data_IF_935964853272
#
_entry.id   IF_935964853272
#
_cell.length_a   1.000
_cell.length_b   1.000
_cell.length_c   1.000
_cell.angle_alpha   90.00
_cell.angle_beta   90.00
_cell.angle_gamma   90.00
#
_symmetry.space_group_name_H-M   'P 1'
#
loop_
_entity.id
_entity.type
_entity.pdbx_description
1 polymer ?
#
# COMPACT_ATOMS: atom_id res chain seq x y z
N UNK A 1 3.46 20.68 -0.76
CA UNK A 1 4.25 20.48 -2.40
C UNK A 1 6.26 20.81 -2.01
N UNK A 2 6.99 19.34 -2.24
CA UNK A 2 8.63 19.92 -2.51
C UNK A 2 8.54 19.94 -3.76
N UNK A 3 9.38 20.99 -4.27
CA UNK A 3 9.96 21.56 -5.72
C UNK A 3 11.29 20.92 -5.72
N UNK A 4 11.69 20.60 -6.53
CA UNK A 4 13.00 19.36 -6.68
C UNK A 4 13.96 20.20 -6.99
N UNK A 5 15.05 19.98 -6.14
CA UNK A 5 16.47 20.60 -6.63
C UNK A 5 17.17 19.59 -7.57
N UNK A 6 17.86 20.42 -8.35
CA UNK A 6 18.38 19.23 -9.56
C UNK A 6 20.11 19.74 -9.37
N UNK A 7 20.42 18.68 -9.12
CA UNK A 7 22.30 18.55 -8.96
C UNK A 7 22.63 17.20 -9.02
N UNK A 8 23.78 17.22 -9.52
CA UNK A 8 24.18 15.76 -10.12
C UNK A 8 24.22 14.69 -8.70
N UNK A 9 24.08 13.47 -9.04
CA UNK A 9 24.12 12.47 -8.14
C UNK A 9 25.66 12.20 -6.79
N UNK A 10 25.15 12.41 -6.25
CA UNK A 10 25.95 11.56 -4.64
C UNK A 10 24.72 11.07 -3.34
N UNK A 11 25.01 10.16 -3.11
CA UNK A 11 23.95 9.50 -2.44
C UNK A 11 24.05 9.87 -1.41
N UNK A 12 22.89 10.15 -1.01
CA UNK A 12 22.71 10.62 0.59
C UNK A 12 23.23 9.07 1.78
N UNK A 13 24.25 9.60 2.58
CA UNK A 13 24.14 8.94 3.32
C UNK A 13 23.36 9.75 4.64
N UNK A 14 22.40 8.68 5.15
CA UNK A 14 21.62 9.14 6.27
C UNK A 14 22.66 9.87 7.26
N UNK A 15 22.75 10.85 7.58
CA UNK A 15 23.08 11.83 8.36
C UNK A 15 24.10 13.11 8.26
N UNK A 16 24.20 13.13 7.17
CA UNK A 16 24.93 14.80 6.65
C UNK A 16 23.54 15.73 7.57
N UNK A 17 23.68 16.88 7.51
CA UNK A 17 23.15 18.43 8.39
C UNK A 17 22.91 18.93 6.62
N UNK A 18 21.58 18.71 5.78
CA UNK A 18 21.77 19.59 4.90
C UNK A 18 21.26 21.03 5.16
N UNK A 19 22.06 21.90 5.37
CA UNK A 19 21.82 23.24 5.18
C UNK A 19 20.53 23.96 4.96
N UNK A 20 19.22 23.94 5.49
CA UNK A 20 18.03 24.35 4.83
C UNK A 20 17.72 25.41 4.45
N UNK A 21 17.10 25.59 2.88
CA UNK A 21 16.73 26.77 2.79
C UNK A 21 14.94 26.44 3.48
N UNK A 22 14.66 27.32 4.46
CA UNK A 22 13.95 26.96 5.02
C UNK A 22 12.41 26.32 4.64
N UNK A 23 12.06 25.09 4.73
CA UNK A 23 10.94 24.38 4.06
C UNK A 23 9.90 24.45 5.59
N UNK A 24 8.98 24.51 4.62
CA UNK A 24 7.75 25.23 5.80
C UNK A 24 7.34 23.69 5.83
N UNK A 25 7.46 23.12 7.07
CA UNK A 25 7.05 21.77 7.28
C UNK A 25 5.22 21.53 7.16
N UNK A 26 4.95 20.84 6.07
CA UNK A 26 3.46 20.75 5.46
C UNK A 26 2.57 19.56 6.10
N UNK A 27 1.83 19.50 7.47
CA UNK A 27 1.01 18.45 7.23
C UNK A 27 -0.03 18.14 6.40
N UNK A 28 -0.67 16.76 5.50
CA UNK A 28 -2.28 17.28 5.18
C UNK A 28 -3.01 16.25 6.55
N UNK A 29 -4.00 17.53 6.61
CA UNK A 29 -5.22 16.68 7.44
C UNK A 29 -6.76 17.23 6.73
N UNK A 30 -7.44 16.68 7.74
CA UNK A 30 -8.73 16.47 7.25
C UNK A 30 -9.19 17.81 7.26
N UNK A 31 -10.14 18.75 6.34
CA UNK A 31 -10.42 20.19 6.01
C UNK A 31 -11.76 19.85 6.98
N UNK A 32 -11.74 21.08 8.34
CA UNK A 32 -12.75 21.09 9.06
C UNK A 32 -14.34 21.27 8.13
N UNK A 33 -14.54 21.30 6.85
CA UNK A 33 -15.80 21.89 6.52
C UNK A 33 -16.35 20.24 5.85
N UNK A 34 -15.28 18.96 5.68
CA UNK A 34 -15.43 17.83 5.30
C UNK A 34 -16.24 17.03 6.59
N UNK A 35 -15.79 17.45 7.96
CA UNK A 35 -16.65 17.10 9.35
C UNK A 35 -17.90 17.68 9.14
N UNK A 36 -18.17 18.78 8.61
CA UNK A 36 -19.80 19.26 8.35
C UNK A 36 -20.83 18.45 7.55
N UNK A 37 -20.01 18.31 5.98
CA UNK A 37 -20.56 17.10 5.13
C UNK A 37 -21.19 15.57 5.62
N UNK A 38 -19.69 15.72 6.45
CA UNK A 38 -19.84 14.30 6.50
C UNK A 38 -19.03 13.84 7.97
N UNK A 39 -20.18 14.10 8.75
CA UNK A 39 -19.87 13.52 10.57
C UNK A 39 -19.07 12.22 10.96
N UNK A 40 -18.95 11.29 9.81
CA UNK A 40 -18.33 9.99 10.16
C UNK A 40 -16.89 10.46 10.06
N UNK A 41 -16.88 10.91 9.34
CA UNK A 41 -14.88 11.60 9.41
C UNK A 41 -14.17 12.56 10.73
N UNK A 42 -15.18 12.18 11.67
CA UNK A 42 -15.27 13.27 13.12
C UNK A 42 -13.27 12.01 13.39
N UNK A 43 -13.59 10.37 13.39
CA UNK A 43 -12.60 9.92 13.85
C UNK A 43 -11.42 10.20 13.19
N UNK A 44 -11.22 10.07 12.48
CA UNK A 44 -10.03 9.83 10.97
C UNK A 44 -10.23 11.70 11.71
N UNK A 45 -10.23 12.65 11.44
CA UNK A 45 -9.96 14.09 11.86
C UNK A 45 -9.04 14.32 13.32
N UNK A 46 -9.71 14.10 14.22
CA UNK A 46 -9.31 13.60 15.65
C UNK A 46 -7.77 12.70 15.65
N UNK A 47 -7.52 12.15 14.89
CA UNK A 47 -6.52 11.42 14.85
C UNK A 47 -5.15 12.41 13.92
N UNK A 48 -5.84 12.91 12.96
CA UNK A 48 -4.62 13.81 12.18
C UNK A 48 -4.59 15.10 13.05
N UNK A 49 -5.72 15.13 14.13
CA UNK A 49 -5.40 16.45 15.27
C UNK A 49 -4.07 15.96 16.15
N UNK A 50 -4.19 14.98 16.65
CA UNK A 50 -3.68 14.32 17.26
C UNK A 50 -1.96 14.35 16.82
N UNK A 51 -1.80 13.79 15.85
CA UNK A 51 -0.56 13.92 14.59
C UNK A 51 0.22 15.44 14.76
N UNK A 52 -0.59 16.06 14.32
CA UNK A 52 -0.24 17.54 14.48
C UNK A 52 0.15 17.75 16.01
N UNK A 53 -0.25 17.14 17.04
CA UNK A 53 -0.08 17.62 18.75
C UNK A 53 1.60 17.33 18.83
N UNK A 54 1.58 15.56 17.81
CA UNK A 54 3.09 15.20 18.36
C UNK A 54 4.02 15.71 17.23
N UNK A 55 3.73 16.25 16.68
CA UNK A 55 4.76 16.65 15.55
C UNK A 55 5.05 18.21 16.10
N UNK A 56 3.99 18.89 16.57
CA UNK A 56 4.64 19.92 17.25
C UNK A 56 5.23 20.41 18.43
N UNK A 57 5.10 18.52 19.10
CA UNK A 57 5.89 18.87 20.48
C UNK A 57 7.71 18.12 20.41
N UNK A 58 7.51 17.58 18.87
CA UNK A 58 8.77 17.00 18.54
C UNK A 58 8.49 15.51 18.70
N UNK A 59 7.55 15.09 18.78
CA UNK A 59 6.96 13.54 19.29
C UNK A 59 7.26 12.74 17.65
N UNK A 60 7.34 13.55 16.78
CA UNK A 60 7.27 13.07 15.53
C UNK A 60 8.10 11.75 15.01
N UNK A 61 7.62 10.31 15.25
CA UNK A 61 8.92 9.62 14.60
C UNK A 61 9.03 9.28 13.15
N UNK A 62 10.79 9.82 13.13
CA UNK A 62 11.07 9.48 11.58
C UNK A 62 11.14 8.17 11.12
N UNK A 63 11.02 7.64 9.67
CA UNK A 63 10.62 6.71 9.47
C UNK A 63 12.44 5.42 9.87
N UNK A 64 12.01 4.24 10.64
CA UNK A 64 13.09 2.92 10.75
C UNK A 64 13.65 2.40 9.56
N UNK A 65 14.87 2.65 8.83
CA UNK A 65 15.29 1.79 7.55
C UNK A 65 15.25 0.40 8.24
N UNK A 66 14.89 -0.32 7.43
CA UNK A 66 15.22 -1.55 7.01
C UNK A 66 16.20 -1.78 7.35
N UNK A 67 16.72 -3.41 8.48
CA UNK A 67 17.76 -4.14 9.07
C UNK A 67 18.63 -4.20 8.20
N UNK A 68 17.87 -5.24 6.97
CA UNK A 68 19.22 -5.35 5.85
C UNK A 68 18.17 -5.09 4.50
N UNK A 69 18.56 -4.34 3.54
CA UNK A 69 18.43 -4.41 2.18
C UNK A 69 19.89 -4.83 1.36
N UNK A 70 18.72 -5.45 0.55
CA UNK A 70 19.62 -6.25 -0.85
C UNK A 70 19.10 -5.88 -1.94
N UNK A 71 20.08 -5.99 -2.47
CA UNK A 71 19.74 -5.25 -4.28
C UNK A 71 21.23 -5.05 -5.16
N UNK A 72 21.12 -5.15 -6.48
CA UNK A 72 22.11 -4.62 -7.30
C UNK A 72 23.45 -4.03 -7.02
N UNK A 73 23.05 -2.78 -6.13
CA UNK A 73 23.86 -1.71 -5.75
C UNK A 73 24.41 -2.08 -4.19
N UNK A 74 23.89 -3.23 -3.40
CA UNK A 74 24.43 -3.61 -2.08
C UNK A 74 24.82 -4.96 -2.34
N UNK A 75 24.35 -5.79 -3.37
CA UNK A 75 24.91 -7.04 -3.37
C UNK A 75 23.55 -7.67 -3.00
N UNK A 76 23.53 -9.27 -3.76
CA UNK A 76 22.33 -10.14 -3.22
C UNK A 76 23.53 -11.38 -2.26
N UNK A 77 24.29 -11.31 -2.31
CA UNK A 77 25.64 -12.00 -1.70
C UNK A 77 24.62 -12.47 0.01
N UNK A 78 24.72 -11.04 0.43
CA UNK A 78 23.99 -10.92 1.67
C UNK A 78 22.66 -11.96 1.86
N UNK A 79 22.09 -12.58 1.25
CA UNK A 79 20.84 -13.70 1.30
C UNK A 79 21.19 -14.72 2.10
N UNK A 80 22.51 -15.11 1.89
CA UNK A 80 23.55 -15.99 2.04
C UNK A 80 23.78 -16.19 3.77
N UNK A 81 24.47 -14.83 4.27
CA UNK A 81 25.14 -13.88 5.54
C UNK A 81 24.43 -14.69 6.61
N UNK A 82 25.21 -14.55 7.56
CA UNK A 82 24.90 -14.90 8.75
C UNK A 82 23.97 -13.55 9.64
N UNK A 83 23.47 -12.70 8.93
CA UNK A 83 22.95 -11.60 9.42
C UNK A 83 21.37 -11.96 8.87
N UNK A 84 21.29 -12.31 7.58
CA UNK A 84 19.87 -12.86 6.99
C UNK A 84 19.21 -14.05 7.96
N UNK A 85 20.06 -15.28 8.47
CA UNK A 85 19.97 -16.42 8.95
C UNK A 85 19.49 -15.36 10.50
N UNK A 86 20.42 -14.75 11.30
CA UNK A 86 19.43 -13.94 12.56
C UNK A 86 18.15 -12.91 12.28
N UNK A 87 17.99 -12.72 11.18
CA UNK A 87 17.14 -11.89 10.55
C UNK A 87 15.66 -12.19 10.47
N UNK A 88 15.68 -13.90 9.83
CA UNK A 88 15.04 -14.59 9.88
C UNK A 88 14.20 -15.57 11.13
N UNK A 89 15.46 -15.78 11.97
CA UNK A 89 15.18 -16.53 13.08
C UNK A 89 14.23 -15.40 14.32
N UNK A 90 14.60 -14.06 14.07
CA UNK A 90 13.67 -12.93 14.94
C UNK A 90 12.29 -12.73 14.11
N UNK A 91 12.55 -12.54 12.99
CA UNK A 91 11.10 -12.47 12.29
C UNK A 91 9.99 -13.86 12.54
N UNK A 92 10.60 -14.71 12.66
CA UNK A 92 9.99 -15.94 12.97
C UNK A 92 9.39 -16.01 14.14
N UNK A 93 10.22 -15.20 15.22
CA UNK A 93 9.57 -15.65 16.42
C UNK A 93 8.59 -14.24 17.12
N UNK A 94 8.27 -13.67 16.44
CA UNK A 94 7.39 -12.01 15.87
C UNK A 94 5.82 -12.72 15.96
N UNK A 95 5.21 -11.91 16.45
CA UNK A 95 3.85 -11.75 16.52
C UNK A 95 3.47 -11.98 15.46
N UNK A 96 3.58 -11.29 14.13
CA UNK A 96 3.17 -11.42 12.97
C UNK A 96 4.54 -10.38 12.03
N UNK A 97 4.73 -10.90 10.60
CA UNK A 97 4.79 -10.22 10.14
C UNK A 97 4.04 -9.33 9.40
N UNK A 98 4.78 -7.95 8.79
CA UNK A 98 3.53 -7.50 7.75
C UNK A 98 5.07 -7.94 6.49
N UNK A 99 3.78 -8.00 5.22
CA UNK A 99 4.49 -7.91 3.79
C UNK A 99 4.15 -7.00 2.54
N UNK A 100 4.84 -6.04 1.98
CA UNK A 100 4.45 -5.66 0.79
C UNK A 100 5.36 -5.78 -0.35
N UNK A 101 4.90 -5.93 -1.72
CA UNK A 101 5.18 -6.35 -3.12
C UNK A 101 4.72 -5.03 -3.81
N UNK A 102 6.02 -4.53 -4.19
CA UNK A 102 5.90 -3.70 -5.65
C UNK A 102 6.17 -4.45 -6.94
N UNK A 103 5.59 -4.12 -7.92
CA UNK A 103 5.32 -4.90 -9.02
C UNK A 103 4.68 -4.55 -10.16
N UNK A 104 4.92 -4.66 -11.49
CA UNK A 104 4.29 -3.91 -12.65
C UNK A 104 2.69 -4.81 -13.10
N UNK A 105 1.99 -3.54 -12.56
CA UNK A 105 0.37 -4.45 -12.67
C UNK A 105 0.35 -5.08 -14.14
N UNK A 106 0.74 -4.64 -15.48
CA UNK A 106 0.06 -5.74 -16.49
C UNK A 106 1.05 -7.12 -16.65
N UNK A 107 2.18 -7.24 -15.77
CA UNK A 107 2.57 -8.49 -15.90
C UNK A 107 2.93 -9.19 -14.89
N UNK A 108 2.51 -8.15 -13.78
CA UNK A 108 2.82 -8.84 -12.01
C UNK A 108 3.93 -9.23 -11.90
N UNK A 109 5.03 -8.84 -12.71
CA UNK A 109 6.77 -8.89 -12.65
C UNK A 109 7.05 -8.33 -10.91
N UNK A 110 7.09 -8.88 -10.32
CA UNK A 110 7.83 -8.38 -9.01
C UNK A 110 9.14 -7.40 -9.22
N UNK A 111 9.40 -6.31 -8.20
CA UNK A 111 10.43 -5.30 -8.65
C UNK A 111 10.79 -5.14 -7.27
N UNK A 112 9.78 -5.25 -6.40
CA UNK A 112 10.50 -4.96 -4.69
C UNK A 112 9.40 -5.96 -3.47
N UNK A 113 10.39 -6.77 -2.57
CA UNK A 113 9.87 -6.93 -1.41
C UNK A 113 10.00 -6.72 -0.04
N UNK A 114 9.13 -6.26 0.68
CA UNK A 114 9.54 -5.86 2.11
C UNK A 114 9.19 -6.58 2.99
N UNK A 115 10.04 -7.08 3.88
CA UNK A 115 8.91 -8.05 5.05
C UNK A 115 9.67 -7.21 6.41
N UNK A 116 8.11 -6.87 7.15
CA UNK A 116 8.90 -6.08 8.21
C UNK A 116 7.77 -6.63 9.91
N UNK A 117 8.86 -6.34 10.93
CA UNK A 117 7.96 -6.97 12.13
C UNK A 117 8.08 -5.99 13.17
N UNK A 118 7.19 -6.37 14.40
CA UNK A 118 8.05 -5.40 15.68
C UNK A 118 8.50 -6.43 16.70
N UNK A 119 9.67 -5.84 17.08
CA UNK A 119 10.48 -6.82 18.01
C UNK A 119 10.42 -5.98 19.20
N UNK A 120 9.53 -5.73 20.03
CA UNK A 120 9.41 -4.76 21.45
C UNK A 120 9.19 -3.65 21.13
N UNK A 121 8.73 -2.93 20.33
CA UNK A 121 9.10 -1.73 20.01
C UNK A 121 9.42 -1.09 19.17
N UNK A 122 10.57 -1.77 18.70
CA UNK A 122 11.60 -1.63 17.32
C UNK A 122 11.15 -2.32 16.11
N UNK A 123 10.74 -2.02 15.06
CA UNK A 123 10.75 -2.23 13.82
C UNK A 123 11.84 -2.77 13.06
N UNK A 124 11.85 -4.17 12.45
CA UNK A 124 12.86 -4.48 12.20
C UNK A 124 12.42 -5.13 10.69
N UNK A 125 13.42 -5.06 9.93
CA UNK A 125 12.83 -6.05 8.58
C UNK A 125 13.84 -5.93 7.65
N UNK A 126 13.71 -7.04 6.53
CA UNK A 126 14.43 -7.18 5.40
C UNK A 126 13.78 -6.59 3.70
N UNK A 127 14.19 -6.29 3.39
CA UNK A 127 13.94 -5.78 1.95
C UNK A 127 15.20 -6.30 0.80
N UNK A 128 13.99 -6.69 -0.45
CA UNK A 128 14.95 -6.90 -1.45
C UNK A 128 14.31 -6.16 -2.40
N UNK A 129 15.80 -5.25 -3.60
CA UNK A 129 15.30 -4.51 -4.55
C UNK A 129 15.26 -5.30 -5.68
N UNK A 130 14.77 -4.62 -7.01
CA UNK A 130 15.06 -5.41 -8.22
C UNK A 130 15.47 -7.00 -8.59
N UNK A 131 14.10 -7.68 -7.83
CA UNK A 131 14.56 -8.90 -7.95
C UNK A 131 14.31 -9.39 -9.48
N UNK A 132 14.00 -8.87 -10.51
CA UNK A 132 14.40 -9.20 -11.57
C UNK A 132 15.66 -9.91 -11.94
N UNK A 133 16.42 -9.27 -11.34
CA UNK A 133 18.12 -9.19 -11.53
C UNK A 133 18.43 -10.46 -10.41
N UNK A 134 17.86 -10.85 -9.58
CA UNK A 134 18.37 -12.39 -8.80
C UNK A 134 18.38 -12.90 -10.10
N UNK A 135 20.20 -13.64 -9.76
CA UNK A 135 20.07 -15.06 -10.19
C UNK A 135 18.95 -16.24 -9.85
N UNK A 136 19.42 -17.57 -10.72
CA UNK A 136 18.07 -18.58 -10.28
C UNK A 136 18.63 -19.09 -8.96
N UNK A 137 19.56 -19.15 -8.22
CA UNK A 137 20.26 -19.37 -6.90
C UNK A 137 19.69 -18.30 -5.90
N UNK A 138 19.79 -17.14 -6.18
CA UNK A 138 19.25 -16.28 -5.41
C UNK A 138 18.19 -16.03 -5.69
N UNK A 139 17.09 -16.35 -6.22
CA UNK A 139 15.82 -16.68 -6.24
C UNK A 139 15.59 -17.65 -5.27
N UNK A 140 15.91 -19.22 -5.45
CA UNK A 140 15.52 -20.08 -4.51
C UNK A 140 16.18 -19.83 -3.76
N UNK A 141 17.23 -18.79 -3.24
CA UNK A 141 17.40 -18.45 -1.97
C UNK A 141 16.50 -17.65 -1.39
N UNK A 142 15.58 -16.90 -1.78
CA UNK A 142 14.77 -15.60 -1.11
C UNK A 142 13.62 -16.34 -1.18
N UNK A 143 12.89 -17.66 -2.25
CA UNK A 143 12.40 -18.26 -1.78
C UNK A 143 11.96 -19.24 -0.60
N UNK A 144 13.71 -19.58 -0.36
CA UNK A 144 13.59 -20.46 1.22
C UNK A 144 13.49 -19.58 2.07
N UNK A 145 14.02 -18.71 2.60
CA UNK A 145 13.85 -17.47 3.38
C UNK A 145 12.56 -17.20 3.19
N UNK A 146 11.48 -16.51 2.17
CA UNK A 146 10.21 -16.15 2.57
C UNK A 146 9.44 -17.68 2.73
N UNK A 147 9.46 -18.60 2.77
CA UNK A 147 8.64 -19.87 2.94
C UNK A 147 9.00 -20.19 4.28
N UNK A 148 10.23 -20.12 5.29
CA UNK A 148 10.43 -20.55 6.28
C UNK A 148 10.30 -19.25 7.38
N UNK A 149 9.73 -18.26 7.09
CA UNK A 149 8.71 -17.10 7.21
C UNK A 149 7.82 -17.45 7.29
N UNK A 150 6.69 -17.20 6.22
CA UNK A 150 5.46 -17.73 5.88
C UNK A 150 4.95 -18.67 6.48
N UNK A 151 5.47 -19.95 6.79
CA UNK A 151 5.54 -21.42 7.33
C UNK A 151 5.32 -20.97 8.96
N UNK A 152 5.86 -20.42 9.46
CA UNK A 152 6.53 -20.36 10.89
C UNK A 152 5.47 -18.92 11.59
N UNK A 153 5.62 -17.85 11.29
CA UNK A 153 4.77 -16.87 11.57
C UNK A 153 3.31 -15.88 10.64
N UNK A 154 2.32 -15.59 11.23
CA UNK A 154 1.06 -15.25 10.77
C UNK A 154 1.88 -13.96 9.37
N UNK A 155 1.35 -14.13 8.57
CA UNK A 155 1.58 -12.54 7.62
C UNK A 155 0.66 -12.01 7.56
N UNK A 156 0.86 -10.33 7.80
CA UNK A 156 -0.17 -9.58 7.11
C UNK A 156 0.09 -8.87 6.00
N UNK A 157 -1.05 -8.61 5.25
CA UNK A 157 -0.99 -8.12 4.03
C UNK A 157 -1.89 -7.06 3.88
N UNK A 158 -2.24 -5.86 2.90
CA UNK A 158 -2.87 -4.59 2.44
C UNK A 158 -3.29 -5.39 1.21
N UNK A 159 -4.98 -5.81 1.09
CA UNK A 159 -5.31 -6.34 -0.05
C UNK A 159 -4.65 -7.80 -0.49
N UNK A 160 -4.56 -8.83 0.07
CA UNK A 160 -3.86 -9.69 0.59
C UNK A 160 -4.13 -10.79 -1.84
N UNK A 161 -5.63 -10.88 -1.39
CA UNK A 161 -5.97 -11.18 -2.81
C UNK A 161 -5.82 -10.68 -4.06
N UNK A 162 -5.94 -9.27 -3.97
CA UNK A 162 -5.69 -8.56 -5.22
C UNK A 162 -4.33 -8.06 -5.37
N UNK A 163 -3.51 -8.29 -4.88
CA UNK A 163 -1.73 -7.96 -4.65
C UNK A 163 -1.06 -8.79 -4.59
N UNK A 164 -0.71 -9.10 -3.49
CA UNK A 164 0.69 -9.81 -3.28
C UNK A 164 0.45 -11.25 -3.32
N UNK A 165 -0.34 -11.94 -2.92
CA UNK A 165 -0.88 -13.46 -3.09
C UNK A 165 -0.58 -14.09 -4.28
N UNK A 166 -1.02 -13.18 -5.34
CA UNK A 166 -0.78 -14.04 -6.75
C UNK A 166 0.32 -13.21 -6.88
N UNK A 167 1.01 -12.23 -6.85
CA UNK A 167 2.25 -11.89 -7.29
C UNK A 167 3.54 -12.74 -6.49
N UNK A 168 3.60 -13.63 -5.77
CA UNK A 168 4.84 -14.07 -4.94
C UNK A 168 4.20 -15.92 -5.28
N UNK A 169 2.90 -16.28 -5.43
CA UNK A 169 2.74 -17.60 -6.21
C UNK A 169 3.19 -17.65 -7.93
N UNK A 170 3.30 -16.29 -8.21
CA UNK A 170 3.92 -15.87 -10.00
C UNK A 170 5.38 -16.21 -9.84
N UNK A 171 5.70 -15.12 -9.17
CA UNK A 171 7.47 -14.90 -8.71
C UNK A 171 8.06 -16.30 -7.98
N UNK A 172 7.87 -16.74 -7.10
CA UNK A 172 8.05 -17.63 -6.32
C UNK A 172 7.72 -19.20 -5.82
N UNK A 173 6.40 -18.99 -6.51
CA UNK A 173 5.75 -20.42 -6.63
C UNK A 173 4.91 -20.22 -4.95
N UNK A 174 5.09 -19.29 -4.02
CA UNK A 174 4.67 -19.78 -2.72
C UNK A 174 3.07 -19.18 -2.61
N UNK A 175 2.38 -20.08 -2.56
CA UNK A 175 1.05 -20.35 -2.50
C UNK A 175 0.39 -19.77 -1.26
N UNK A 176 -0.83 -19.72 -0.74
CA UNK A 176 -1.98 -19.75 -0.15
C UNK A 176 -1.63 -20.54 0.98
N UNK A 177 -1.63 -21.75 0.81
CA UNK A 177 -1.70 -23.29 1.52
C UNK A 177 -0.19 -23.10 1.89
N UNK A 178 1.29 -22.48 1.88
CA UNK A 178 2.25 -22.27 2.58
C UNK A 178 2.19 -21.30 3.74
N UNK A 179 1.24 -20.65 3.99
CA UNK A 179 1.28 -19.87 5.16
C UNK A 179 0.44 -20.71 6.02
N UNK A 180 1.40 -20.16 6.96
CA UNK A 180 0.89 -20.30 8.82
C UNK A 180 -0.80 -19.78 8.36
N UNK A 181 -0.65 -18.35 8.35
CA UNK A 181 -1.90 -18.01 8.66
C UNK A 181 -2.02 -16.51 7.62
N UNK A 182 -2.65 -16.36 6.73
CA UNK A 182 -2.63 -14.64 5.91
C UNK A 182 -3.95 -13.93 6.71
N UNK A 183 -3.59 -12.99 7.07
CA UNK A 183 -4.02 -11.90 7.60
C UNK A 183 -4.13 -10.59 6.61
N UNK A 184 -5.52 -10.18 6.32
CA UNK A 184 -5.51 -8.76 5.55
C UNK A 184 -5.98 -7.78 6.05
N UNK A 185 -5.38 -6.67 6.39
CA UNK A 185 -5.73 -5.68 6.89
C UNK A 185 -6.47 -4.93 6.21
N UNK A 186 -6.99 -4.95 4.65
CA UNK A 186 -8.22 -3.90 4.37
C UNK A 186 -9.42 -4.57 4.47
N UNK A 187 -9.67 -6.11 4.59
CA UNK A 187 -10.42 -6.64 5.24
C UNK A 187 -11.21 -6.84 6.68
N UNK A 188 -9.59 -7.29 7.14
CA UNK A 188 -9.94 -6.66 9.22
C UNK A 188 -10.61 -5.16 9.07
N UNK A 189 -10.45 -3.91 8.81
CA UNK A 189 -10.61 -2.72 8.62
C UNK A 189 -11.97 -2.66 7.73
N UNK A 190 -12.55 -3.35 6.55
CA UNK A 190 -13.64 -3.32 5.92
C UNK A 190 -14.65 -3.71 7.03
N UNK A 191 -14.23 -4.58 8.02
CA UNK A 191 -15.17 -5.31 9.10
C UNK A 191 -15.75 -4.53 10.25
N UNK A 192 -14.39 -3.99 10.60
CA UNK A 192 -14.79 -2.59 11.54
C UNK A 192 -15.28 -1.47 11.05
N UNK A 193 -14.99 -1.05 9.84
CA UNK A 193 -15.94 0.40 9.39
C UNK A 193 -16.19 0.45 8.14
N UNK A 194 -16.98 -0.16 7.45
CA UNK A 194 -17.66 -0.22 6.28
C UNK A 194 -17.89 0.82 5.56
N UNK A 195 -18.28 1.94 6.04
CA UNK A 195 -18.22 3.19 5.07
C UNK A 195 -17.37 3.80 5.34
N UNK A 196 -15.81 3.52 5.36
CA UNK A 196 -14.49 4.04 5.34
C UNK A 196 -13.86 3.77 4.52
N UNK A 197 -12.79 4.10 3.90
CA UNK A 197 -12.02 3.80 2.65
C UNK A 197 -10.90 2.64 3.54
N UNK A 198 -10.50 1.40 2.41
CA UNK A 198 -9.59 0.50 3.26
C UNK A 198 -8.40 0.57 2.69
N UNK A 199 -7.79 1.68 1.89
CA UNK A 199 -6.63 2.12 1.07
C UNK A 199 -5.60 2.16 2.14
N UNK A 200 -4.54 1.38 2.41
CA UNK A 200 -3.37 1.57 3.07
C UNK A 200 -3.34 3.40 3.56
N UNK A 201 -2.85 3.98 2.26
CA UNK A 201 -3.39 5.29 2.43
C UNK A 201 -3.75 6.15 3.64
N UNK A 202 -5.11 5.93 3.60
CA UNK A 202 -6.08 5.94 5.00
C UNK A 202 -6.30 5.53 6.30
N UNK A 203 -5.58 3.60 5.61
CA UNK A 203 -5.24 3.31 7.21
C UNK A 203 -3.91 3.66 8.10
N UNK A 204 -3.03 4.15 7.06
CA UNK A 204 -1.21 4.59 7.39
C UNK A 204 -1.79 6.36 8.34
N UNK A 205 -2.85 6.94 7.80
CA UNK A 205 -3.71 8.10 8.34
C UNK A 205 -4.57 7.90 9.64
N UNK A 206 -5.26 6.63 9.76
CA UNK A 206 -5.65 6.37 10.87
C UNK A 206 -4.60 5.98 12.31
N UNK A 207 -4.03 4.79 11.55
CA UNK A 207 -3.36 4.20 12.50
C UNK A 207 -1.83 4.48 12.53
N UNK A 208 -1.60 5.01 11.16
CA UNK A 208 0.05 5.37 11.07
C UNK A 208 0.61 6.46 11.86
N UNK A 209 1.96 6.42 12.38
CA UNK A 209 2.61 6.91 13.27
C UNK A 209 3.71 7.82 11.91
N UNK A 210 4.15 7.35 11.09
CA UNK A 210 4.73 7.68 9.74
C UNK A 210 4.28 8.61 8.81
N UNK A 211 5.18 9.68 8.11
CA UNK A 211 4.84 10.34 7.58
C UNK A 211 4.35 9.44 5.71
N UNK A 212 3.46 10.04 5.26
CA UNK A 212 3.05 9.01 4.50
C UNK A 212 4.19 9.62 3.10
N UNK A 213 4.56 8.27 1.96
CA UNK A 213 5.38 8.34 1.51
C UNK A 213 4.86 8.09 0.07
N UNK A 214 4.01 8.33 -0.53
CA UNK A 214 3.31 7.97 -2.16
C UNK A 214 3.78 8.68 -2.68
N UNK A 215 4.33 10.03 -2.44
CA UNK A 215 4.74 11.19 -3.26
C UNK A 215 6.30 9.82 -4.22
N UNK A 216 6.75 9.36 -3.38
CA UNK A 216 8.18 9.18 -3.58
C UNK A 216 8.08 7.38 -4.08
N UNK A 217 7.11 7.27 -4.70
CA UNK A 217 6.72 5.58 -5.55
C UNK A 217 8.03 5.70 -6.66
N UNK A 218 7.90 6.95 -7.30
CA UNK A 218 8.51 6.68 -8.64
C UNK A 218 9.72 7.26 -7.80
N UNK A 219 10.56 8.35 -7.08
CA UNK A 219 11.57 8.60 -7.25
C UNK A 219 11.93 8.13 -6.50
N UNK A 220 11.57 7.57 -5.20
CA UNK A 220 12.53 6.06 -4.44
C UNK A 220 11.50 4.97 -3.87
N UNK A 221 11.48 4.06 -5.06
CA UNK A 221 10.30 3.11 -4.30
C UNK A 221 11.30 2.31 -3.84
N UNK A 222 12.01 1.98 -2.98
CA UNK A 222 12.94 1.00 -2.18
C UNK A 222 11.98 2.03 -0.75
N UNK A 223 11.96 3.39 -0.69
CA UNK A 223 11.48 3.70 0.87
C UNK A 223 10.28 3.71 0.69
N UNK A 224 9.54 3.98 -0.32
CA UNK A 224 8.27 3.61 -0.62
C UNK A 224 7.46 2.35 -0.46
N UNK A 225 8.40 0.96 -0.51
CA UNK A 225 7.99 -0.19 -0.38
C UNK A 225 7.58 -0.37 1.07
N UNK A 226 8.98 0.24 1.89
CA UNK A 226 9.21 0.33 3.12
C UNK A 226 8.18 0.84 4.27
N UNK A 227 8.01 2.20 3.22
CA UNK A 227 6.78 2.78 4.16
C UNK A 227 5.40 2.05 4.06
N UNK A 228 5.18 1.59 3.37
CA UNK A 228 3.89 0.79 3.09
C UNK A 228 3.99 -0.73 3.88
N UNK A 229 5.41 -0.87 4.43
CA UNK A 229 5.28 -2.20 5.49
C UNK A 229 5.39 -1.57 6.39
N UNK A 230 5.98 -0.70 6.79
CA UNK A 230 5.61 0.20 8.31
C UNK A 230 3.98 0.93 8.52
N UNK A 231 3.44 1.33 7.62
CA UNK A 231 2.24 1.82 7.72
C UNK A 231 1.37 0.44 7.97
N UNK A 232 1.65 -0.55 7.04
CA UNK A 232 0.98 -2.24 7.76
C UNK A 232 1.12 -2.30 8.80
N UNK A 233 2.47 -2.30 9.73
CA UNK A 233 2.14 -2.67 10.69
C UNK A 233 2.06 -1.96 11.71
N UNK A 234 2.12 -0.80 11.52
CA UNK A 234 1.29 0.25 12.34
C UNK A 234 -0.42 0.02 12.57
N UNK A 235 -0.94 -0.21 11.21
CA UNK A 235 -2.51 0.09 11.06
C UNK A 235 -2.76 -1.39 11.59
N UNK A 236 -2.34 -2.40 11.27
CA UNK A 236 -2.49 -3.76 11.96
C UNK A 236 -2.87 -3.77 13.02
N UNK A 237 -1.77 -3.33 14.03
CA UNK A 237 -1.84 -3.04 15.27
C UNK A 237 -2.78 -2.54 16.41
N UNK A 238 -3.02 -1.35 15.58
CA UNK A 238 -4.32 -0.39 15.98
C UNK A 238 -5.60 -1.47 15.70
N UNK A 239 -5.70 -1.97 14.48
CA UNK A 239 -6.82 -2.75 13.91
C UNK A 239 -7.67 -3.73 14.72
N UNK A 240 -6.52 -4.41 15.36
CA UNK A 240 -6.11 -6.06 16.15
C UNK A 240 -6.64 -4.83 17.51
N UNK A 241 -6.43 -4.27 17.90
CA UNK A 241 -6.53 -4.04 18.84
C UNK A 241 -8.26 -3.66 19.26
N UNK A 242 -8.91 -2.73 18.13
CA UNK A 242 -9.94 -2.03 17.80
C UNK A 242 -10.87 -3.23 17.64
N UNK A 243 -10.34 -4.29 17.24
CA UNK A 243 -11.45 -5.96 17.15
C UNK A 243 -11.45 -6.60 18.34
N UNK A 244 -10.19 -6.24 19.14
CA UNK A 244 -10.47 -7.12 20.35
C UNK A 244 -11.03 -6.61 21.41
N UNK A 245 -11.87 -5.46 21.30
CA UNK A 245 -12.98 -4.34 21.83
C UNK A 245 -14.43 -4.92 21.37
N UNK A 246 -14.61 -5.57 20.25
CA UNK A 246 -15.68 -6.33 19.44
C UNK A 246 -15.47 -7.26 19.17
N UNK A 247 -16.07 -8.87 19.95
CA UNK A 247 -15.70 -9.88 19.37
C UNK A 247 -16.41 -10.25 18.06
N UNK A 248 -17.74 -9.89 18.24
CA UNK A 248 -18.55 -10.19 16.96
C UNK A 248 -17.60 -9.65 15.50
N UNK A 249 -17.23 -8.72 15.90
CA UNK A 249 -16.40 -8.56 14.26
C UNK A 249 -15.56 -9.17 14.34
N UNK A 250 -14.69 -9.39 15.17
CA UNK A 250 -13.36 -10.37 15.10
C UNK A 250 -14.25 -11.69 14.63
N UNK A 251 -14.72 -12.17 15.09
CA UNK A 251 -15.72 -13.56 14.46
C UNK A 251 -15.97 -13.13 13.34
N UNK A 252 -16.68 -11.80 12.54
CA UNK A 252 -17.17 -11.71 11.08
C UNK A 252 -15.72 -12.25 10.02
N UNK A 253 -14.66 -11.00 10.47
CA UNK A 253 -13.42 -11.12 10.18
C UNK A 253 -12.86 -12.95 10.01
N UNK A 254 -12.56 -13.55 10.77
CA UNK A 254 -11.96 -14.94 10.73
C UNK A 254 -13.00 -15.82 9.90
N UNK A 255 -14.37 -15.22 9.22
CA UNK A 255 -15.31 -16.06 8.72
C UNK A 255 -15.17 -15.53 7.12
N UNK A 256 -14.39 -14.02 7.21
CA UNK A 256 -14.41 -13.40 5.33
C UNK A 256 -12.51 -14.41 5.85
N UNK A 257 -12.20 -14.45 6.21
CA UNK A 257 -10.72 -15.05 5.65
C UNK A 257 -11.17 -16.23 5.15
N UNK A 258 -12.25 -17.35 5.47
CA UNK A 258 -12.23 -18.57 4.66
C UNK A 258 -12.32 -18.38 3.02
N UNK A 259 -12.78 -16.61 3.34
CA UNK A 259 -12.63 -16.75 1.74
C UNK A 259 -12.29 -16.46 0.80
N UNK A 260 -10.63 -16.31 1.34
CA UNK A 260 -9.74 -16.16 0.53
C UNK A 260 -9.09 -16.93 -0.58
N UNK A 261 -8.97 -18.69 -0.31
CA UNK A 261 -8.54 -19.60 -1.09
C UNK A 261 -9.75 -19.07 -2.17
N UNK A 262 -10.94 -19.11 -2.16
CA UNK A 262 -12.54 -19.38 -2.60
C UNK A 262 -11.85 -18.19 -3.93
N UNK A 263 -11.44 -17.05 -3.57
CA UNK A 263 -11.36 -15.82 -4.21
C UNK A 263 -9.81 -15.90 -5.09
N UNK A 264 -9.12 -16.48 -4.31
CA UNK A 264 -7.78 -16.66 -5.23
C UNK A 264 -7.82 -17.39 -6.48
N UNK A 265 -9.06 -18.81 -6.31
CA UNK A 265 -9.16 -20.10 -7.27
C UNK A 265 -9.97 -18.94 -8.15
N UNK A 266 -10.94 -18.09 -7.95
CA UNK A 266 -11.97 -17.37 -8.87
C UNK A 266 -11.36 -16.49 -9.69
N UNK A 267 -9.92 -15.71 -9.11
CA UNK A 267 -8.91 -14.70 -9.88
C UNK A 267 -8.22 -15.56 -10.72
N UNK A 268 -8.00 -16.74 -10.36
CA UNK A 268 -7.09 -17.61 -11.26
C UNK A 268 -7.79 -18.23 -12.70
N UNK A 269 -9.01 -18.79 -12.23
CA UNK A 269 -9.62 -19.35 -13.22
C UNK A 269 -10.66 -17.88 -14.15
N UNK A 270 -10.46 -16.49 -13.92
CA UNK A 270 -10.84 -15.45 -14.66
C UNK A 270 -12.59 -15.88 -15.08
N UNK A 271 -13.10 -14.49 -15.70
CA UNK A 271 -14.03 -14.88 -15.82
C UNK A 271 -13.92 -15.13 -18.16
N UNK A 272 -14.77 -15.92 -18.52
CA UNK A 272 -14.60 -16.47 -20.20
C UNK A 272 -15.44 -14.91 -20.87
N UNK A 273 -14.49 -14.33 -21.06
CA UNK A 273 -15.30 -12.93 -22.11
C UNK A 273 -15.49 -13.57 -23.82
N UNK A 274 -16.99 -13.31 -24.17
CA UNK A 274 -17.06 -13.67 -25.22
C UNK A 274 -16.76 -12.56 -26.75
N UNK A 275 -15.08 -12.43 -26.83
CA UNK A 275 -14.66 -11.84 -27.77
C UNK A 275 -15.42 -11.22 -28.68
N UNK A 276 -15.73 -12.10 -29.52
CA UNK A 276 -16.92 -11.61 -30.68
C UNK A 276 -17.71 -10.69 -29.89
N UNK A 277 -18.20 -10.59 -29.14
CA UNK A 277 -19.04 -9.47 -28.58
C UNK A 277 -18.78 -8.69 -28.00
N UNK A 278 -16.84 -8.18 -27.46
CA UNK A 278 -16.47 -7.08 -27.36
C UNK A 278 -16.71 -5.90 -28.47
N UNK A 279 -15.96 -6.03 -29.37
CA UNK A 279 -15.47 -4.97 -30.57
C UNK A 279 -17.09 -4.52 -30.74
N UNK A 280 -18.46 -5.52 -31.06
CA UNK A 280 -19.44 -4.95 -31.46
C UNK A 280 -20.13 -4.16 -30.27
N UNK A 281 -19.97 -4.46 -29.09
CA UNK A 281 -19.91 -3.40 -27.79
C UNK A 281 -19.46 -2.10 -27.56
N UNK A 282 -18.00 -2.61 -27.78
CA UNK A 282 -17.11 -0.72 -28.04
C UNK A 282 -17.77 -0.20 -28.64
N UNK A 283 -17.65 -0.79 -30.47
CA UNK A 283 -18.65 0.25 -31.09
C UNK A 283 -19.86 1.21 -30.48
N UNK A 284 -20.88 0.25 -30.62
CA UNK A 284 -22.36 0.87 -29.80
C UNK A 284 -22.22 1.63 -28.62
N UNK A 285 -21.65 1.28 -27.86
CA UNK A 285 -21.20 2.24 -26.68
C UNK A 285 -20.54 3.51 -27.00
N UNK A 286 -19.34 3.79 -27.97
CA UNK A 286 -19.11 4.67 -28.36
C UNK A 286 -19.81 5.98 -29.11
N UNK A 287 -20.58 5.04 -29.91
CA UNK A 287 -21.71 5.42 -30.43
C UNK A 287 -22.61 6.68 -29.52
N UNK A 288 -23.33 5.38 -28.47
CA UNK A 288 -24.01 5.92 -27.46
C UNK A 288 -23.39 6.97 -26.82
N UNK A 289 -22.26 7.30 -26.47
CA UNK A 289 -20.86 8.00 -26.13
C UNK A 289 -21.23 9.52 -26.62
N UNK A 290 -20.97 9.36 -28.10
CA UNK A 290 -21.04 10.47 -28.96
C UNK A 290 -22.26 11.54 -28.92
N UNK A 291 -23.72 10.67 -29.02
CA UNK A 291 -24.51 11.10 -29.05
C UNK A 291 -25.12 11.39 -28.16
N UNK A 292 -24.73 11.12 -26.80
CA UNK A 292 -24.71 11.68 -25.66
C UNK A 292 -24.23 13.04 -25.24
N UNK A 293 -23.04 13.23 -25.55
CA UNK A 293 -22.02 14.16 -25.64
C UNK A 293 -22.38 15.19 -26.81
N UNK A 294 -22.85 15.18 -27.77
CA UNK A 294 -23.56 15.79 -28.30
C UNK A 294 -24.96 16.77 -28.08
N UNK A 295 -25.50 15.78 -27.67
CA UNK A 295 -26.95 16.58 -27.10
C UNK A 295 -26.17 17.16 -25.86
N UNK A 296 -25.42 16.95 -24.98
CA UNK A 296 -25.11 17.53 -23.81
C UNK A 296 -24.14 19.22 -24.06
N UNK A 297 -23.63 19.09 -25.53
CA UNK A 297 -22.84 20.31 -25.90
C UNK A 297 -24.55 21.17 -26.30
N UNK A 298 -24.95 20.58 -27.11
CA UNK A 298 -26.08 21.31 -27.78
C UNK A 298 -26.98 22.03 -26.62
N UNK A 299 -26.70 21.15 -25.76
CA UNK A 299 -27.79 22.19 -24.33
C UNK A 299 -26.73 23.31 -23.90
N UNK A 300 -25.58 22.68 -23.40
CA UNK A 300 -24.96 23.74 -23.03
C UNK A 300 -24.46 25.38 -23.65
N UNK A 301 -24.66 24.45 -25.14
CA UNK A 301 -23.53 25.91 -26.07
C UNK A 301 -22.55 25.68 -26.64
N UNK A 302 -21.56 24.61 -25.75
CA UNK A 302 -19.70 24.63 -25.85
C UNK A 302 -19.55 23.18 -25.74
N UNK A 303 -18.76 22.63 -25.99
CA UNK A 303 -18.21 21.37 -25.88
C UNK A 303 -17.49 21.10 -24.32
N UNK A 304 -18.26 20.44 -23.71
CA UNK A 304 -18.48 20.40 -21.91
C UNK A 304 -17.56 18.82 -21.87
N UNK A 305 -16.30 18.67 -21.03
CA UNK A 305 -15.84 17.40 -20.77
C UNK A 305 -16.85 17.26 -19.66
N UNK A 306 -17.88 15.99 -19.72
CA UNK A 306 -18.09 15.44 -18.60
C UNK A 306 -17.41 14.53 -17.09
N UNK A 307 -16.27 14.75 -17.59
CA UNK A 307 -15.22 14.05 -16.33
C UNK A 307 -15.57 15.28 -15.13
N UNK A 308 -16.04 14.39 -13.61
CA UNK A 308 -16.48 15.03 -12.34
C UNK A 308 -15.55 16.25 -12.08
N UNK A 309 -14.13 16.59 -11.97
CA UNK A 309 -13.94 17.16 -11.75
C UNK A 309 -13.30 18.70 -12.29
N UNK A 310 -13.23 18.28 -14.01
CA UNK A 310 -12.78 18.85 -15.06
C UNK A 310 -14.74 19.43 -15.47
N UNK A 311 -15.52 19.42 -15.07
CA UNK A 311 -16.56 19.90 -15.33
C UNK A 311 -17.21 20.82 -14.11
N UNK A 312 -16.30 20.29 -12.91
CA UNK A 312 -16.66 21.15 -11.92
C UNK A 312 -16.16 22.77 -11.78
N UNK A 313 -14.57 22.21 -12.86
CA UNK A 313 -13.80 23.39 -13.19
C UNK A 313 -14.39 24.01 -14.34
N UNK A 314 -14.64 23.42 -15.28
CA UNK A 314 -15.58 24.51 -16.58
C UNK A 314 -16.66 25.15 -16.32
N UNK A 315 -17.38 24.94 -15.01
CA UNK A 315 -18.48 25.51 -15.01
C UNK A 315 -18.65 26.69 -13.90
N UNK A 316 -17.65 26.28 -12.79
CA UNK A 316 -17.14 27.17 -11.95
C UNK A 316 -16.19 28.26 -12.67
N UNK A 317 -15.02 28.91 -13.79
CA UNK A 317 -14.80 29.73 -14.34
C UNK A 317 -15.55 30.37 -15.59
N UNK A 318 -16.49 30.22 -15.85
CA UNK A 318 -17.41 30.78 -16.59
C UNK A 318 -18.08 31.92 -16.12
N UNK A 319 -18.00 33.16 -16.42
CA UNK A 319 -18.75 34.03 -15.35
C UNK A 319 -19.99 34.11 -15.98
N UNK A 320 -20.30 33.47 -16.88
CA UNK A 320 -22.27 33.36 -16.96
C UNK A 320 -22.67 32.53 -15.82
N UNK A 321 -22.35 32.05 -15.23
CA UNK A 321 -23.32 31.30 -13.78
C UNK A 321 -22.70 31.98 -12.33
#
# INVERSE_FOLDING_TARGET
>A
VLSPVSGPSETPVLGTEVESASVVPTLAVLHLADLFRNPKMRVPANRDWAKIGAYLRGDWPLPIPPRLIVGPERGYEALWGGQMAGLVERAVGAEFVALDTEYAPQTRLLHTIGVGWDSGGVVEGLQVLQTPHLSHVGRDRLTDILHAIMTQVPVVYQNAVGADLPVLEQAFGLRYADHKRVDDLMLAHAELWREWPHDLGFLASMYGVYPKMKHLAKQDPALYNWGDVLDTICAWQGVVKEMAQDPPVRQLYEEALQLIPILLESHKRGLRVAKSRVEPAIVEYQERLETALRLAWSYAGWKINLGEAQLKEQLYTREEF
#
